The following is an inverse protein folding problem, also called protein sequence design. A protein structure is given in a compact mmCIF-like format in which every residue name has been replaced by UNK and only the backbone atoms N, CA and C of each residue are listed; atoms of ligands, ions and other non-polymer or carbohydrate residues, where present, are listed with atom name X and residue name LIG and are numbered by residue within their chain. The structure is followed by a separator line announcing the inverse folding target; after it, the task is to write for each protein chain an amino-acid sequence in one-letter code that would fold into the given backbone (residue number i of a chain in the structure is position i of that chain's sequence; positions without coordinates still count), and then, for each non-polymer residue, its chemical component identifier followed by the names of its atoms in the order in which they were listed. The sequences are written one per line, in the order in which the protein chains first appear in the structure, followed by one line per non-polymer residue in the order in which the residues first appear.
data_IF_688681395724
#
_entry.id   IF_688681395724
#
_cell.length_a   1.000
_cell.length_b   1.000
_cell.length_c   1.000
_cell.angle_alpha   90.00
_cell.angle_beta   90.00
_cell.angle_gamma   90.00
#
_symmetry.space_group_name_H-M   'P 1'
#
loop_
_entity.id
_entity.type
_entity.pdbx_description
1 polymer ?
#
# COMPACT_ATOMS: atom_id res chain seq x y z
N UNK A 1 -23.75 -20.16 -29.33
CA UNK A 1 -22.25 -19.75 -28.94
C UNK A 1 -21.77 -20.64 -27.63
N UNK A 2 -20.43 -21.65 -28.41
CA UNK A 2 -19.80 -22.31 -27.62
C UNK A 2 -18.41 -21.41 -27.22
N UNK A 3 -18.59 -21.35 -26.09
CA UNK A 3 -16.56 -21.69 -25.67
C UNK A 3 -16.02 -22.81 -24.87
N UNK A 4 -15.89 -23.53 -25.32
CA UNK A 4 -14.77 -24.85 -25.21
C UNK A 4 -13.24 -24.75 -24.36
N UNK A 5 -13.51 -24.64 -23.25
CA UNK A 5 -11.67 -24.65 -22.54
C UNK A 5 -11.53 -25.92 -22.02
N UNK A 6 -11.05 -26.39 -22.83
CA UNK A 6 -10.52 -28.35 -22.12
C UNK A 6 -9.74 -27.93 -20.90
N UNK A 7 -9.59 -29.44 -20.25
CA UNK A 7 -9.41 -29.57 -18.98
C UNK A 7 -7.41 -29.56 -19.07
N UNK A 8 -6.90 -29.84 -17.89
CA UNK A 8 -6.70 -31.21 -16.91
C UNK A 8 -6.72 -31.71 -15.67
N UNK A 9 -7.46 -32.64 -15.41
CA UNK A 9 -7.85 -33.17 -14.02
C UNK A 9 -9.24 -33.41 -13.11
N UNK A 10 -9.37 -34.79 -13.79
CA UNK A 10 -10.32 -35.76 -13.85
C UNK A 10 -10.39 -35.50 -12.10
N UNK A 11 -11.79 -35.35 -11.51
CA UNK A 11 -12.30 -35.78 -10.60
C UNK A 11 -13.85 -35.51 -10.51
N UNK A 12 -14.30 -37.02 -10.20
CA UNK A 12 -15.95 -37.91 -10.05
C UNK A 12 -16.66 -36.87 -9.55
N UNK A 13 -18.43 -36.94 -10.33
CA UNK A 13 -19.14 -35.74 -10.08
C UNK A 13 -19.44 -35.87 -8.81
N UNK A 14 -19.37 -34.76 -8.12
CA UNK A 14 -20.11 -34.37 -6.90
C UNK A 14 -20.56 -32.66 -6.90
N UNK A 15 -21.81 -32.78 -6.77
CA UNK A 15 -23.09 -32.27 -7.07
C UNK A 15 -22.47 -30.62 -6.15
N UNK A 16 -21.95 -29.72 -5.93
CA UNK A 16 -21.27 -28.80 -5.39
C UNK A 16 -23.10 -28.32 -4.56
N UNK A 17 -23.19 -28.70 -3.19
CA UNK A 17 -24.17 -28.14 -2.37
C UNK A 17 -24.68 -26.56 -2.67
N UNK A 18 -25.31 -26.27 -3.60
CA UNK A 18 -26.05 -24.70 -3.64
C UNK A 18 -25.94 -23.69 -1.59
N UNK A 19 -25.96 -24.97 -0.92
CA UNK A 19 -26.07 -24.34 0.34
C UNK A 19 -24.29 -24.00 0.73
N UNK A 20 -23.30 -24.76 -0.08
CA UNK A 20 -22.33 -24.02 -0.02
C UNK A 20 -21.97 -22.62 -0.93
N UNK A 21 -22.40 -23.15 -1.83
CA UNK A 21 -22.61 -21.58 -2.86
C UNK A 21 -22.71 -20.41 -2.05
N UNK A 22 -23.92 -20.50 -1.49
CA UNK A 22 -24.91 -19.34 -1.32
C UNK A 22 -23.55 -19.14 -0.03
N UNK A 23 -23.33 -19.51 0.97
CA UNK A 23 -22.61 -19.57 2.31
C UNK A 23 -21.50 -18.89 1.44
N UNK A 24 -20.66 -18.96 0.78
CA UNK A 24 -19.57 -18.12 0.34
C UNK A 24 -19.60 -16.96 -0.23
N UNK A 25 -21.29 -16.74 -0.61
CA UNK A 25 -21.73 -15.48 -0.71
C UNK A 25 -21.77 -14.28 0.28
N UNK A 26 -22.23 -15.24 1.30
CA UNK A 26 -22.78 -15.13 2.64
C UNK A 26 -21.51 -14.49 3.32
N UNK A 27 -20.45 -15.08 3.56
CA UNK A 27 -19.48 -14.75 3.87
C UNK A 27 -17.95 -13.62 3.69
N UNK A 28 -18.67 -13.35 2.06
CA UNK A 28 -17.70 -12.05 1.54
C UNK A 28 -18.21 -10.49 2.32
N UNK A 29 -18.90 -10.28 3.15
CA UNK A 29 -19.42 -8.96 4.20
C UNK A 29 -18.26 -8.94 4.92
N UNK A 30 -17.91 -10.05 5.18
CA UNK A 30 -16.59 -9.60 6.97
C UNK A 30 -15.74 -8.44 5.97
N UNK A 31 -15.98 -7.18 6.40
CA UNK A 31 -15.81 -5.86 6.70
C UNK A 31 -14.38 -5.97 7.60
N UNK A 32 -13.44 -6.58 7.27
CA UNK A 32 -12.12 -6.35 8.58
C UNK A 32 -12.22 -4.95 8.87
N UNK A 33 -12.82 -5.07 10.17
CA UNK A 33 -12.51 -3.45 10.71
C UNK A 33 -11.19 -3.75 10.96
N UNK A 34 -10.06 -2.69 9.78
CA UNK A 34 -8.86 -2.26 10.23
C UNK A 34 -8.78 -1.55 11.25
N UNK A 35 -8.62 -1.72 12.66
CA UNK A 35 -8.26 -1.08 13.56
C UNK A 35 -7.31 -0.62 13.47
N UNK A 36 -7.32 1.28 12.76
CA UNK A 36 -6.57 1.70 12.22
C UNK A 36 -5.73 2.07 13.14
N UNK A 37 -5.69 2.04 14.49
CA UNK A 37 -5.04 1.78 15.90
C UNK A 37 -3.47 1.25 15.98
N UNK A 38 -3.20 0.26 14.76
CA UNK A 38 -2.32 -0.62 14.79
C UNK A 38 -1.39 0.03 13.97
N UNK A 39 -1.79 1.33 13.29
CA UNK A 39 -0.53 2.04 12.44
C UNK A 39 0.82 1.67 12.94
N UNK A 40 1.29 0.60 12.94
CA UNK A 40 2.35 0.24 13.70
C UNK A 40 3.50 1.57 14.01
N UNK A 41 4.14 2.06 14.99
CA UNK A 41 4.97 2.62 15.31
C UNK A 41 6.19 2.65 14.37
N UNK A 42 6.29 1.86 13.37
CA UNK A 42 7.16 2.07 12.39
C UNK A 42 6.79 3.63 11.77
N UNK A 43 7.89 4.33 12.09
CA UNK A 43 8.01 5.52 11.64
C UNK A 43 8.99 4.94 10.25
N UNK A 44 8.41 5.17 9.19
CA UNK A 44 9.76 4.77 7.83
C UNK A 44 10.55 5.62 7.86
N UNK A 45 11.97 5.59 8.13
CA UNK A 45 13.30 5.89 8.92
C UNK A 45 13.58 6.84 6.78
N UNK A 46 12.67 6.88 6.10
CA UNK A 46 12.82 7.08 4.81
C UNK A 46 11.60 7.38 3.90
N UNK A 47 11.17 8.86 4.04
CA UNK A 47 10.54 9.24 3.03
C UNK A 47 10.33 9.24 1.32
N UNK A 48 11.46 9.03 1.06
CA UNK A 48 12.12 9.22 0.05
C UNK A 48 11.43 7.97 -1.32
N UNK A 49 11.20 6.99 -0.27
CA UNK A 49 10.93 5.42 -1.57
C UNK A 49 10.32 4.44 -1.18
N UNK A 50 8.97 4.15 -1.51
CA UNK A 50 8.08 2.65 -1.06
C UNK A 50 8.87 2.28 -2.37
N UNK A 51 8.76 0.85 -1.62
CA UNK A 51 9.26 -0.17 -2.59
C UNK A 51 8.90 -1.21 -1.61
N UNK A 52 8.23 -2.27 -2.18
CA UNK A 52 7.35 -3.68 -1.65
C UNK A 52 8.39 -4.79 -2.01
N UNK A 53 8.97 -5.80 -1.11
CA UNK A 53 9.64 -6.87 -0.87
C UNK A 53 8.80 -8.38 -0.77
N UNK A 54 9.68 -9.30 -1.36
CA UNK A 54 8.93 -10.18 -1.62
C UNK A 54 8.90 -11.18 0.01
N UNK A 55 9.58 -10.50 0.97
CA UNK A 55 9.68 -10.98 2.22
C UNK A 55 8.40 -10.54 3.32
N UNK A 56 7.78 -8.93 2.59
CA UNK A 56 6.81 -8.61 3.27
C UNK A 56 5.50 -9.00 3.62
N UNK A 57 4.59 -8.87 4.31
CA UNK A 57 3.06 -9.55 4.29
C UNK A 57 2.21 -8.37 3.21
N UNK A 58 2.93 -7.68 2.70
CA UNK A 58 2.00 -7.36 1.44
C UNK A 58 1.72 -8.08 0.52
N UNK A 59 0.70 -8.18 -0.25
CA UNK A 59 0.47 -8.81 -1.43
C UNK A 59 0.75 -7.90 -2.61
N UNK A 60 1.27 -7.65 -3.10
CA UNK A 60 1.94 -7.59 -4.65
C UNK A 60 0.52 -8.03 -5.56
N UNK A 61 -0.10 -7.02 -6.18
CA UNK A 61 -0.93 -7.70 -7.23
C UNK A 61 -0.47 -7.85 -8.80
N UNK A 62 0.70 -6.86 -9.16
CA UNK A 62 1.80 -7.44 -10.40
C UNK A 62 2.22 -8.48 -9.86
N UNK A 63 3.77 -8.14 -10.30
CA UNK A 63 4.80 -9.64 -10.18
C UNK A 63 5.47 -8.87 -9.20
N UNK A 64 6.46 -9.94 -8.64
CA UNK A 64 8.30 -9.63 -8.38
C UNK A 64 8.82 -10.63 -9.47
N UNK A 65 10.19 -8.82 -9.09
CA UNK A 65 11.29 -9.16 -10.30
C UNK A 65 12.61 -8.67 -9.09
N UNK A 66 13.40 -9.51 -9.09
CA UNK A 66 14.40 -9.25 -8.30
C UNK A 66 14.29 -9.35 -7.10
N UNK A 67 13.52 -9.97 -6.39
CA UNK A 67 12.65 -9.79 -5.00
C UNK A 67 12.20 -8.52 -4.75
N UNK A 68 12.00 -7.85 -5.76
CA UNK A 68 10.83 -6.56 -5.43
C UNK A 68 9.35 -6.34 -6.39
N UNK A 69 8.91 -5.94 -5.95
CA UNK A 69 7.32 -6.05 -6.64
C UNK A 69 7.56 -4.96 -7.39
N UNK A 70 7.19 -5.20 -9.00
CA UNK A 70 6.62 -4.56 -10.03
C UNK A 70 5.01 -3.83 -9.87
N UNK A 71 4.83 -2.92 -9.52
CA UNK A 71 3.17 -2.67 -9.31
C UNK A 71 2.40 -2.38 -10.40
N UNK A 72 1.44 -3.15 -10.75
CA UNK A 72 0.34 -3.42 -11.17
C UNK A 72 -0.91 -2.62 -10.90
N UNK A 73 -1.99 -2.19 -11.92
CA UNK A 73 -3.18 -1.32 -11.61
C UNK A 73 -3.61 -1.23 -10.14
N UNK A 74 -3.72 -2.52 -10.28
CA UNK A 74 -4.38 -2.97 -8.48
C UNK A 74 -3.55 -2.51 -7.53
N UNK A 75 -2.09 -2.50 -7.22
CA UNK A 75 -1.51 -1.56 -6.41
C UNK A 75 -1.45 -0.51 -6.40
N UNK A 76 -1.92 0.50 -7.29
CA UNK A 76 -1.79 2.13 -6.82
C UNK A 76 -2.55 2.48 -5.72
N UNK A 77 -3.84 1.66 -5.46
CA UNK A 77 -4.51 2.28 -4.26
C UNK A 77 -3.96 1.81 -3.17
N UNK A 78 -2.80 0.96 -3.09
CA UNK A 78 -2.15 1.01 -1.59
C UNK A 78 -1.49 1.80 -1.60
N UNK A 79 -0.49 2.14 -2.77
CA UNK A 79 0.73 3.00 -2.96
C UNK A 79 0.24 4.41 -3.00
N UNK A 80 -0.97 4.90 -3.46
CA UNK A 80 -1.65 6.32 -3.02
C UNK A 80 -1.52 6.70 -1.50
N UNK A 81 -1.90 5.48 -0.31
CA UNK A 81 -2.02 5.60 0.93
C UNK A 81 -0.67 5.72 1.42
N UNK A 82 0.48 5.63 0.90
CA UNK A 82 2.05 5.56 1.29
C UNK A 82 2.51 7.02 1.22
N UNK A 83 2.94 7.72 3.07
CA UNK A 83 3.39 8.98 2.70
C UNK A 83 4.72 8.81 1.92
N UNK A 84 5.14 8.12 1.25
CA UNK A 84 6.34 8.25 0.27
C UNK A 84 6.18 8.96 -0.93
N UNK A 85 7.20 9.67 -1.18
CA UNK A 85 7.59 10.73 -2.23
C UNK A 85 7.72 9.94 -4.09
N UNK A 86 8.24 8.74 -4.10
CA UNK A 86 8.25 7.58 -5.30
C UNK A 86 8.10 6.55 -4.66
N UNK A 87 7.54 5.63 -5.61
CA UNK A 87 7.13 4.43 -5.33
C UNK A 87 8.32 3.53 -6.54
N UNK A 88 8.38 2.36 -6.18
CA UNK A 88 9.54 1.62 -6.83
C UNK A 88 9.17 0.04 -6.85
N UNK A 89 8.87 -0.24 -7.81
CA UNK A 89 8.82 -0.34 -9.32
C UNK A 89 7.92 -0.06 -10.33
N UNK A 90 7.90 0.57 -11.49
CA UNK A 90 6.84 0.62 -12.80
C UNK A 90 7.76 -0.14 -13.52
N UNK A 91 7.26 -1.02 -14.67
CA UNK A 91 7.74 -1.00 -15.77
C UNK A 91 6.37 -0.87 -16.95
N UNK A 92 7.12 -0.15 -17.79
CA UNK A 92 6.21 0.35 -19.09
C UNK A 92 5.64 -0.95 -19.92
N UNK A 93 6.51 -1.89 -19.84
CA UNK A 93 6.10 -2.53 -20.85
C UNK A 93 5.06 -4.26 -20.04
N UNK A 94 4.40 -3.63 -18.73
CA UNK A 94 3.85 -4.38 -17.92
C UNK A 94 2.76 -3.47 -17.22
N UNK A 95 1.84 -3.59 -17.45
CA UNK A 95 0.93 -2.82 -16.90
C UNK A 95 0.78 -1.33 -17.08
N UNK A 96 0.70 -0.30 -17.84
CA UNK A 96 1.09 0.48 -18.06
C UNK A 96 0.35 1.59 -17.38
N UNK A 97 -0.95 1.08 -17.20
CA UNK A 97 -1.94 1.82 -16.75
C UNK A 97 -1.52 1.54 -15.09
N UNK A 98 -1.00 1.07 -14.35
CA UNK A 98 -0.50 1.65 -13.18
C UNK A 98 -0.02 2.92 -13.03
N UNK A 99 1.36 2.67 -14.17
CA UNK A 99 1.97 4.67 -13.59
C UNK A 99 0.71 5.48 -14.67
N UNK A 100 0.28 5.50 -15.09
CA UNK A 100 -0.70 6.54 -15.79
C UNK A 100 -2.00 6.86 -15.07
N UNK A 101 -2.35 6.00 -14.17
CA UNK A 101 -3.31 6.11 -13.00
C UNK A 101 -2.84 6.88 -11.81
N UNK A 102 -2.06 6.41 -11.26
CA UNK A 102 -1.03 7.18 -10.49
C UNK A 102 -0.64 8.73 -10.84
N UNK A 103 -0.06 9.23 -11.87
CA UNK A 103 0.45 10.01 -12.41
C UNK A 103 -0.91 10.99 -12.78
N UNK A 104 -2.34 10.41 -12.84
CA UNK A 104 -3.26 11.26 -12.97
C UNK A 104 -4.00 11.59 -11.47
N UNK A 105 -3.63 10.72 -10.41
CA UNK A 105 -4.28 10.73 -9.36
C UNK A 105 -3.04 11.78 -8.29
N UNK A 106 -1.61 11.82 -9.01
CA UNK A 106 -0.51 12.91 -8.58
C UNK A 106 -1.49 14.09 -8.64
N UNK A 107 -1.47 14.55 -10.72
CA UNK A 107 -2.11 15.87 -10.65
C UNK A 107 -3.31 16.24 -10.16
N UNK A 108 -4.09 15.18 -10.31
CA UNK A 108 -5.45 15.69 -9.77
C UNK A 108 -5.10 16.74 -8.46
N UNK A 109 -4.64 15.71 -7.21
CA UNK A 109 -4.12 16.51 -6.44
C UNK A 109 -2.79 17.29 -6.10
N UNK A 110 -2.41 18.07 -7.16
CA UNK A 110 -1.79 19.20 -7.31
C UNK A 110 -2.81 20.19 -7.67
N UNK A 111 -3.49 19.67 -8.50
CA UNK A 111 -4.56 20.73 -8.81
C UNK A 111 -5.80 21.37 -8.19
N UNK A 112 -5.96 20.32 -6.87
CA UNK A 112 -6.83 20.73 -5.79
C UNK A 112 -6.30 21.81 -4.90
N UNK A 113 -7.40 22.70 -4.27
CA UNK A 113 -6.98 24.03 -2.86
C UNK A 113 -6.16 23.03 -2.04
N UNK A 114 -4.79 23.80 -2.00
CA UNK A 114 -3.62 23.15 -1.10
C UNK A 114 -4.02 23.41 0.35
N UNK A 115 -4.88 24.29 0.81
CA UNK A 115 -5.62 23.96 2.21
C UNK A 115 -5.99 22.73 2.67
N UNK A 116 -6.13 21.55 1.64
CA UNK A 116 -6.74 20.44 1.71
C UNK A 116 -5.55 19.64 2.01
N UNK A 117 -4.48 19.55 1.53
CA UNK A 117 -3.26 19.15 1.62
C UNK A 117 -2.64 18.95 3.10
N UNK A 118 -2.76 17.63 3.03
CA UNK A 118 -2.24 17.37 5.03
C UNK A 118 -0.49 17.24 4.69
N UNK A 119 -0.09 17.97 5.29
CA UNK A 119 1.56 17.75 5.24
C UNK A 119 2.50 17.00 6.53
N UNK A 120 1.58 16.66 7.66
CA UNK A 120 2.07 16.26 8.94
C UNK A 120 3.01 15.13 8.75
N UNK A 121 2.49 14.49 7.68
CA UNK A 121 3.51 12.74 7.74
C UNK A 121 4.83 13.08 6.94
N UNK A 122 4.87 14.58 6.12
CA UNK A 122 5.87 15.39 5.32
C UNK A 122 6.75 16.19 6.42
N UNK A 123 6.21 16.49 7.62
CA UNK A 123 6.96 17.67 8.18
C UNK A 123 7.35 16.32 9.86
N UNK A 124 6.96 15.39 9.97
CA UNK A 124 7.27 14.87 11.41
C UNK A 124 8.59 13.80 10.88
N UNK A 125 9.97 14.33 10.11
CA UNK A 125 10.85 13.70 10.35
C UNK A 125 11.54 13.16 11.62
N UNK A 126 12.58 12.32 11.53
CA UNK A 126 13.52 11.67 12.58
C UNK A 126 14.33 12.90 12.32
N UNK A 127 14.90 13.58 11.30
CA UNK A 127 15.74 14.76 11.88
C UNK A 127 15.41 15.91 12.45
N UNK A 128 14.05 16.66 12.40
CA UNK A 128 13.13 17.25 13.33
C UNK A 128 12.70 16.94 14.53
N UNK A 129 12.83 15.15 14.78
CA UNK A 129 12.31 14.74 16.40
C UNK A 129 13.65 14.80 16.96
N UNK A 130 14.79 14.29 16.28
CA UNK A 130 16.09 14.38 16.85
C UNK A 130 16.52 15.70 16.94
N UNK A 131 16.13 16.93 16.34
CA UNK A 131 16.53 18.05 16.83
C UNK A 131 16.28 18.56 17.97
N UNK A 132 14.42 18.30 18.01
CA UNK A 132 13.47 18.42 19.04
C UNK A 132 13.98 17.84 20.51
N UNK A 133 14.41 16.88 20.14
CA UNK A 133 15.21 15.64 21.64
C UNK A 133 16.52 16.37 21.87
N UNK A 134 17.01 17.03 21.11
CA UNK A 134 18.30 17.39 21.56
C UNK A 134 18.35 19.51 22.49
N UNK A 135 17.49 19.89 21.76
CA UNK A 135 17.19 20.79 22.67
C UNK A 135 16.28 21.03 23.67
N UNK A 136 15.15 19.78 23.73
CA UNK A 136 14.90 19.24 25.59
C UNK A 136 15.89 19.44 25.93
N UNK A 137 17.07 18.78 25.80
CA UNK A 137 18.38 17.75 26.55
C UNK A 137 18.72 18.80 26.65
N UNK A 138 18.89 19.99 26.32
CA UNK A 138 20.06 21.54 26.50
C UNK A 138 19.29 21.88 27.46
N UNK A 139 18.10 22.28 27.31
CA UNK A 139 17.09 23.29 28.44
C UNK A 139 16.88 22.71 29.53
N UNK A 140 16.94 21.05 29.98
CA UNK A 140 17.05 20.36 30.86
C UNK A 140 18.57 20.42 32.02
N UNK A 141 19.45 20.65 31.26
CA UNK A 141 21.19 20.58 31.16
C UNK A 141 20.65 22.18 31.84
N UNK A 142 20.24 23.28 31.89
CA UNK A 142 20.86 24.29 31.93
C UNK A 142 19.84 24.63 32.87
N UNK A 143 18.63 23.92 33.93
CA UNK A 143 17.94 24.37 34.83
C UNK A 143 18.17 23.10 35.76
N UNK A 144 19.50 22.64 35.61
CA UNK A 144 20.24 21.64 36.98
C UNK A 144 21.52 22.26 37.24
N UNK A 145 21.86 23.20 36.93
CA UNK A 145 22.97 24.56 37.09
C UNK A 145 22.77 25.99 37.74
#
# INVERSE_FOLDING_TARGET
MYAVIGAPGGYSEELVDFSIYLWLLEKGSRQKTVNDSVASNSISHYISRYQSWEYHNHPCKGYMSSHSCVYGANDVKNILKQPHIIAHKFELNFEAEAYYCLYKSVRERALDDIRKFNDKPYGDTIGKRFARYLTKKKQTSTQNS
#
